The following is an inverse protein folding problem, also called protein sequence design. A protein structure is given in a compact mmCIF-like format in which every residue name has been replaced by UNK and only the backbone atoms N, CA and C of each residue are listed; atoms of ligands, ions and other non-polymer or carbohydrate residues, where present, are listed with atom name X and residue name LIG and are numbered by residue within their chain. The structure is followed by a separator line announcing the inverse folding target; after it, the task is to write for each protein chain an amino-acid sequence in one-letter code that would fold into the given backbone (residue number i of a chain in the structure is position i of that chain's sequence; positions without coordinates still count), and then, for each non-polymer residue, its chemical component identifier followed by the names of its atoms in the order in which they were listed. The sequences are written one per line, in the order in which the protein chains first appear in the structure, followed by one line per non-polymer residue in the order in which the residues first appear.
data_IF_970940404485
#
_entry.id   IF_970940404485
#
_cell.length_a   1.000
_cell.length_b   1.000
_cell.length_c   1.000
_cell.angle_alpha   90.00
_cell.angle_beta   90.00
_cell.angle_gamma   90.00
#
_symmetry.space_group_name_H-M   'P 1'
#
loop_
_entity.id
_entity.type
_entity.pdbx_description
1 polymer ?
#
# COMPACT_ATOMS: atom_id res chain seq x y z
N UNK A 1 6.47 -1.78 -13.40
CA UNK A 1 5.26 -1.57 -12.67
C UNK A 1 5.97 -1.79 -11.53
N UNK A 2 5.70 -1.08 -10.25
CA UNK A 2 6.10 -1.66 -9.02
C UNK A 2 4.82 -1.45 -7.92
N UNK A 3 4.00 -2.27 -7.25
CA UNK A 3 3.16 -1.94 -6.69
C UNK A 3 4.33 -1.92 -4.93
N UNK A 4 3.71 -1.05 -3.85
CA UNK A 4 4.39 -0.72 -2.71
C UNK A 4 3.21 -0.89 -1.70
N UNK A 5 3.21 -1.79 -0.84
CA UNK A 5 2.64 -1.39 0.44
C UNK A 5 3.25 -0.83 1.53
N UNK A 6 2.76 0.04 1.78
CA UNK A 6 3.46 1.07 3.35
C UNK A 6 2.26 0.95 4.52
N UNK A 7 3.24 1.01 5.04
CA UNK A 7 2.40 1.31 6.54
C UNK A 7 3.06 0.21 8.03
N UNK A 8 2.09 0.38 9.29
CA UNK A 8 2.44 -0.02 10.50
C UNK A 8 1.92 -1.33 10.67
N UNK A 9 2.20 -2.58 10.66
CA UNK A 9 1.20 -3.66 10.83
C UNK A 9 0.55 -3.86 12.45
N UNK A 10 1.22 -2.81 13.37
CA UNK A 10 1.39 -2.35 14.61
C UNK A 10 0.54 -1.82 15.16
N UNK A 11 0.18 -0.65 13.97
CA UNK A 11 -0.81 0.06 14.46
C UNK A 11 -2.25 -0.07 13.71
N UNK A 12 -2.59 -1.33 13.58
CA UNK A 12 -4.28 -1.07 13.11
C UNK A 12 -4.34 -0.80 11.59
N UNK A 13 -5.33 -0.28 11.15
CA UNK A 13 -5.96 0.02 9.91
C UNK A 13 -4.55 0.67 8.96
N UNK A 14 -3.24 1.50 10.08
CA UNK A 14 -2.15 1.79 9.72
C UNK A 14 -1.27 1.04 8.78
N UNK A 15 -1.82 -0.44 8.92
CA UNK A 15 -1.18 -1.61 8.17
C UNK A 15 -1.72 -2.09 6.87
N UNK A 16 -3.09 -1.30 6.83
CA UNK A 16 -3.62 -2.13 5.19
C UNK A 16 -2.98 -2.21 4.15
N UNK A 17 -2.02 -1.01 3.78
CA UNK A 17 -1.23 -1.15 2.30
C UNK A 17 -0.31 -2.59 2.30
N UNK A 18 0.45 -2.72 3.35
CA UNK A 18 1.19 -3.94 3.81
C UNK A 18 0.21 -5.49 3.43
N UNK A 19 -1.00 -5.39 4.21
CA UNK A 19 -1.68 -6.76 4.00
C UNK A 19 -2.27 -6.31 2.63
N UNK A 20 -2.47 -5.34 2.02
CA UNK A 20 -2.92 -5.38 0.52
C UNK A 20 -2.04 -5.70 -0.46
N UNK A 21 -0.83 -5.56 -0.30
CA UNK A 21 0.55 -5.88 -0.94
C UNK A 21 0.75 -7.16 -1.17
N UNK A 22 0.66 -7.91 0.13
CA UNK A 22 1.01 -9.00 0.86
C UNK A 22 -0.54 -9.86 0.12
N UNK A 23 -1.55 -9.23 -0.10
CA UNK A 23 -3.04 -10.23 -0.51
C UNK A 23 -3.00 -10.90 -1.96
N UNK A 24 -2.66 -9.19 -2.68
CA UNK A 24 -1.98 -8.91 -4.16
C UNK A 24 -1.14 -10.00 -5.06
N UNK A 25 -0.17 -10.25 -3.98
CA UNK A 25 0.90 -11.33 -4.13
C UNK A 25 0.80 -12.53 -3.64
N UNK A 26 -0.32 -13.04 -2.79
CA UNK A 26 -0.24 -14.49 -2.14
C UNK A 26 -2.00 -14.63 -3.61
N UNK A 27 -2.39 -13.90 -3.71
CA UNK A 27 -4.03 -14.32 -4.25
C UNK A 27 -3.97 -14.06 -6.77
N UNK A 28 -2.80 -13.16 -6.51
CA UNK A 28 -3.15 -12.56 -8.19
C UNK A 28 -2.16 -13.32 -8.74
N UNK A 29 -2.04 -13.42 -10.04
CA UNK A 29 -1.03 -13.57 -11.28
C UNK A 29 -1.43 -11.80 -12.27
N UNK A 30 -0.53 -11.60 -12.64
CA UNK A 30 -0.55 -10.97 -13.28
C UNK A 30 0.01 -11.23 -14.89
N UNK A 31 -0.25 -10.17 -15.98
CA UNK A 31 0.02 -10.65 -17.72
C UNK A 31 1.10 -10.14 -17.83
N UNK A 32 2.09 -9.17 -17.09
CA UNK A 32 3.10 -8.43 -17.13
C UNK A 32 3.89 -8.82 -16.03
N UNK A 33 5.26 -8.96 -15.87
CA UNK A 33 5.60 -8.67 -14.39
C UNK A 33 5.79 -7.12 -13.92
N UNK A 34 5.29 -7.65 -13.23
CA UNK A 34 4.81 -6.32 -11.66
C UNK A 34 5.96 -6.79 -10.38
N UNK A 35 6.21 -5.73 -9.84
CA UNK A 35 6.89 -6.04 -8.43
C UNK A 35 6.08 -5.34 -7.11
N UNK A 36 5.88 -6.84 -6.24
CA UNK A 36 5.36 -6.39 -5.31
C UNK A 36 6.15 -6.48 -4.19
N UNK A 37 6.55 -5.22 -3.44
CA UNK A 37 6.86 -4.86 -2.27
C UNK A 37 6.51 -4.98 -1.34
N UNK A 38 6.79 -5.66 -0.21
CA UNK A 38 6.19 -4.85 1.28
C UNK A 38 7.23 -4.15 1.70
N UNK A 39 6.59 -2.62 1.76
CA UNK A 39 7.68 -1.61 2.36
C UNK A 39 7.86 -1.04 3.85
N UNK A 40 6.59 -1.49 4.27
CA UNK A 40 6.62 -1.53 5.67
C UNK A 40 6.56 -0.07 6.03
N UNK A 41 7.38 0.75 7.34
CA UNK A 41 7.76 1.51 7.64
C UNK A 41 8.76 2.85 6.81
N UNK A 42 10.02 1.38 6.52
CA UNK A 42 11.16 2.06 5.68
C UNK A 42 11.17 3.32 4.50
N UNK A 43 10.66 4.11 4.56
CA UNK A 43 10.64 5.15 3.58
C UNK A 43 11.45 5.54 2.63
N UNK A 44 12.60 5.37 3.74
CA UNK A 44 14.01 5.87 2.94
C UNK A 44 14.72 4.29 1.65
N UNK A 45 14.46 3.35 2.24
CA UNK A 45 14.86 2.18 1.62
C UNK A 45 14.60 1.60 0.61
N UNK A 46 13.15 2.21 0.47
CA UNK A 46 12.61 2.82 -1.05
C UNK A 46 13.07 3.48 -1.89
N UNK A 47 14.17 4.57 -2.06
CA UNK A 47 14.88 5.13 -2.78
C UNK A 47 15.65 4.33 -4.24
N UNK A 48 15.96 3.02 -3.91
CA UNK A 48 16.37 2.34 -4.94
C UNK A 48 15.24 1.32 -5.77
N UNK A 49 14.47 1.27 -5.22
CA UNK A 49 13.16 0.70 -5.70
C UNK A 49 12.51 1.98 -6.63
N UNK A 50 11.90 3.25 -5.99
CA UNK A 50 12.25 4.03 -6.98
C UNK A 50 13.03 4.68 -8.29
N UNK A 51 14.17 4.82 -7.92
CA UNK A 51 15.04 4.83 -9.28
C UNK A 51 14.83 3.78 -10.13
N UNK A 52 14.48 2.44 -9.91
CA UNK A 52 14.41 1.35 -10.75
C UNK A 52 13.12 0.94 -11.52
N UNK A 53 12.39 2.36 -10.91
CA UNK A 53 10.86 2.09 -11.80
C UNK A 53 10.57 3.11 -12.37
N UNK A 54 9.76 2.54 -13.48
CA UNK A 54 9.17 3.79 -14.18
C UNK A 54 7.61 4.40 -13.87
N UNK A 55 6.89 3.92 -13.15
CA UNK A 55 5.71 3.81 -12.59
C UNK A 55 5.54 2.90 -11.03
N UNK A 56 4.93 3.67 -10.18
CA UNK A 56 4.75 2.86 -8.63
C UNK A 56 3.45 3.08 -8.36
N UNK A 57 3.00 2.49 -8.12
CA UNK A 57 1.52 2.37 -6.89
C UNK A 57 1.76 2.14 -5.78
N UNK A 58 1.83 3.32 -4.92
CA UNK A 58 1.75 2.83 -3.51
C UNK A 58 0.33 2.81 -2.72
N UNK A 59 0.77 1.76 -1.81
CA UNK A 59 -0.96 0.81 -1.54
C UNK A 59 -0.80 1.50 0.09
N UNK A 60 -1.62 2.31 0.93
CA UNK A 60 -1.60 3.16 2.09
C UNK A 60 -2.92 3.31 3.02
N UNK A 61 -2.72 3.81 4.04
CA UNK A 61 -3.87 3.96 4.39
C UNK A 61 -3.98 5.78 4.08
N UNK A 62 -4.58 6.95 4.31
CA UNK A 62 -4.62 8.22 3.91
C UNK A 62 -5.10 8.77 5.15
N UNK A 63 -4.49 9.40 5.91
CA UNK A 63 -5.41 10.45 7.31
C UNK A 63 -6.24 11.64 6.78
N UNK A 64 -6.87 11.78 5.84
CA UNK A 64 -7.73 12.31 5.39
C UNK A 64 -8.97 13.16 6.64
N UNK A 65 -9.05 14.33 6.22
CA UNK A 65 -10.83 14.43 6.63
C UNK A 65 -12.46 14.13 6.06
N UNK A 66 -12.21 12.83 6.09
CA UNK A 66 -13.08 12.13 5.39
C UNK A 66 -14.12 11.31 6.11
N UNK A 67 -14.57 10.09 5.57
CA UNK A 67 -15.49 9.24 6.26
C UNK A 67 -14.66 7.71 6.37
N UNK A 68 -14.52 6.94 7.54
CA UNK A 68 -13.70 6.00 7.24
C UNK A 68 -14.00 4.89 5.59
N UNK A 69 -13.31 4.51 5.24
CA UNK A 69 -12.78 3.91 4.37
C UNK A 69 -13.54 3.94 3.14
N UNK A 70 -13.13 5.43 3.19
CA UNK A 70 -13.33 6.00 1.61
C UNK A 70 -12.32 5.56 0.88
N UNK A 71 -12.44 5.76 -0.66
CA UNK A 71 -11.04 5.00 -1.26
C UNK A 71 -10.47 6.37 -1.83
N UNK A 72 -9.12 6.18 -2.11
CA UNK A 72 -8.66 7.77 -3.25
C UNK A 72 -7.76 6.63 -3.59
N UNK A 73 -7.50 7.85 -4.68
CA UNK A 73 -6.54 7.57 -5.99
C UNK A 73 -6.01 8.78 -6.83
N UNK A 74 -4.78 9.53 -5.89
CA UNK A 74 -4.25 10.48 -6.23
C UNK A 74 -2.51 10.71 -6.21
N UNK A 75 -2.20 10.90 -7.55
CA UNK A 75 -1.02 11.69 -8.00
C UNK A 75 0.29 11.71 -6.84
N UNK A 76 0.77 11.14 -6.75
CA UNK A 76 1.43 11.36 -5.51
C UNK A 76 2.18 12.71 -5.42
N UNK A 77 2.29 13.81 -6.63
CA UNK A 77 2.57 15.03 -6.70
C UNK A 77 1.57 15.90 -6.19
N UNK A 78 0.22 15.77 -6.22
CA UNK A 78 -1.04 15.99 -5.75
C UNK A 78 -1.30 16.38 -3.78
N UNK A 79 -0.70 15.11 -3.42
CA UNK A 79 -0.59 14.62 -2.17
C UNK A 79 -0.92 15.80 -1.09
N UNK A 80 0.29 16.66 -0.94
CA UNK A 80 0.32 18.17 -0.51
C UNK A 80 -0.89 18.80 -0.28
N UNK A 81 -1.40 18.54 -1.84
CA UNK A 81 -2.56 19.45 -2.07
C UNK A 81 -3.84 18.97 -1.27
N UNK A 82 -4.30 17.75 -0.45
CA UNK A 82 -4.90 17.19 -0.55
C UNK A 82 -5.13 17.62 1.27
N UNK A 83 -4.23 18.64 1.89
CA UNK A 83 -4.27 18.65 3.42
C UNK A 83 -3.21 17.78 4.11
N UNK A 84 -2.77 17.23 3.60
CA UNK A 84 -1.86 16.30 4.09
C UNK A 84 -0.83 16.54 4.83
N UNK A 85 -0.66 17.82 5.35
CA UNK A 85 0.84 18.78 5.95
C UNK A 85 0.52 17.49 7.29
N UNK A 86 -0.38 16.71 7.36
CA UNK A 86 0.15 16.01 9.13
C UNK A 86 -0.08 14.48 8.36
N UNK A 87 0.30 14.17 6.99
CA UNK A 87 0.21 12.97 6.31
C UNK A 87 1.24 12.34 7.18
N UNK A 88 0.82 10.98 7.27
CA UNK A 88 1.59 9.64 8.24
C UNK A 88 2.86 9.78 7.75
N UNK A 89 3.99 9.14 8.47
CA UNK A 89 5.41 9.57 8.37
C UNK A 89 5.63 8.93 6.88
N UNK A 90 4.91 7.96 6.31
CA UNK A 90 5.00 7.06 5.23
C UNK A 90 4.99 7.47 3.68
N UNK A 91 3.55 8.59 3.66
CA UNK A 91 3.58 9.30 2.58
C UNK A 91 4.81 10.40 2.34
N UNK A 92 5.20 11.25 3.58
CA UNK A 92 6.39 11.73 3.42
C UNK A 92 7.37 11.22 2.84
N UNK A 93 7.56 9.61 3.36
CA UNK A 93 8.93 9.14 2.84
C UNK A 93 8.85 9.13 1.38
N UNK A 94 7.71 8.74 0.93
CA UNK A 94 7.87 8.47 -0.79
C UNK A 94 7.84 10.03 -1.44
N UNK A 95 7.29 10.76 -1.19
CA UNK A 95 7.75 12.07 -1.64
C UNK A 95 8.89 13.23 -1.38
N UNK A 96 9.71 12.38 0.13
CA UNK A 96 11.06 13.06 0.33
C UNK A 96 11.87 12.09 -0.96
N UNK A 97 11.48 11.17 -0.76
CA UNK A 97 12.65 10.09 -2.08
C UNK A 97 12.46 10.74 -3.20
N UNK A 98 10.96 11.49 -3.55
CA UNK A 98 11.50 11.40 -5.15
C UNK A 98 11.93 13.16 -5.35
N UNK A 99 11.98 14.18 -4.10
CA UNK A 99 12.30 14.99 -3.83
C UNK A 99 13.94 14.99 -3.96
N UNK A 100 14.30 14.09 -3.53
CA UNK A 100 15.73 13.40 -3.56
C UNK A 100 16.35 13.60 -4.83
N UNK A 101 15.68 12.28 -5.45
CA UNK A 101 15.64 12.15 -6.61
C UNK A 101 16.08 13.29 -7.81
N UNK A 102 15.03 14.38 -7.79
CA UNK A 102 14.69 15.17 -8.65
C UNK A 102 16.22 16.43 -8.07
N UNK A 103 16.36 16.79 -6.88
CA UNK A 103 17.45 17.27 -6.30
C UNK A 103 18.62 16.94 -6.50
N UNK A 104 19.28 15.48 -7.42
CA UNK A 104 19.87 15.09 -7.91
C UNK A 104 20.61 14.71 -9.68
N UNK A 105 19.49 14.96 -9.70
CA UNK A 105 18.97 15.18 -11.31
C UNK A 105 18.56 13.88 -11.81
N UNK A 106 18.19 12.86 -11.18
CA UNK A 106 17.91 11.73 -11.46
C UNK A 106 16.27 11.80 -11.98
N UNK A 107 15.57 10.69 -13.11
CA UNK A 107 14.72 10.60 -13.35
C UNK A 107 13.32 10.19 -12.60
N UNK A 108 12.50 11.04 -12.04
CA UNK A 108 11.50 10.39 -11.07
C UNK A 108 9.95 9.53 -11.80
N UNK A 109 9.59 7.95 -11.16
CA UNK A 109 8.71 7.56 -11.29
C UNK A 109 7.36 8.38 -11.51
N UNK A 110 6.76 7.80 -12.52
CA UNK A 110 4.83 8.06 -12.33
C UNK A 110 4.70 7.45 -11.01
N UNK A 111 4.37 8.34 -10.04
CA UNK A 111 3.79 7.81 -8.70
C UNK A 111 2.55 8.08 -8.63
N UNK A 112 1.62 6.95 -7.78
CA UNK A 112 -0.09 7.16 -7.73
C UNK A 112 0.09 6.36 -6.07
N UNK A 113 -0.84 7.22 -4.95
CA UNK A 113 -1.23 6.64 -3.90
C UNK A 113 -2.79 5.47 -4.30
N UNK A 114 -3.09 4.66 -4.13
CA UNK A 114 -4.32 4.34 -3.81
C UNK A 114 -4.45 4.19 -2.17
N UNK A 115 -4.80 4.91 -1.40
CA UNK A 115 -5.05 4.73 -0.34
C UNK A 115 -6.85 4.53 0.36
N UNK A 116 -7.04 4.63 1.46
CA UNK A 116 -8.32 4.38 2.49
C UNK A 116 -8.32 5.02 3.53
N UNK A 117 -8.99 5.88 3.90
CA UNK A 117 -9.33 6.60 5.03
C UNK A 117 -9.96 5.88 5.82
N UNK A 118 -8.29 5.56 6.95
CA UNK A 118 -8.68 4.74 8.69
C UNK A 118 -9.52 4.98 9.35
N UNK A 119 -10.09 3.93 9.50
CA UNK A 119 -11.37 4.14 10.78
C UNK A 119 -10.59 4.20 12.29
N UNK A 120 -9.45 3.52 12.69
CA UNK A 120 -9.06 3.76 13.24
C UNK A 120 -7.22 3.31 13.70
N UNK A 121 -6.40 4.12 14.16
CA UNK A 121 -5.02 4.02 14.63
C UNK A 121 -4.57 3.85 15.50
N UNK A 122 -4.55 2.66 16.16
CA UNK A 122 -3.92 2.34 17.76
C UNK A 122 -3.11 1.18 17.15
N UNK A 123 -2.10 1.34 18.67
CA UNK A 123 -1.00 0.30 18.89
C UNK A 123 -1.70 -1.36 18.80
N UNK A 124 -2.30 -1.92 17.94
CA UNK A 124 -3.14 -3.28 18.06
C UNK A 124 -2.61 -3.74 16.65
N UNK A 125 -2.79 -5.37 16.56
CA UNK A 125 -2.54 -5.82 15.20
C UNK A 125 -3.95 -6.12 14.40
N UNK A 126 -4.21 -5.95 13.19
CA UNK A 126 -5.26 -6.31 12.80
C UNK A 126 -5.91 -5.12 11.75
N UNK A 127 -7.44 -4.90 11.60
CA UNK A 127 -7.51 -3.68 10.87
C UNK A 127 -9.26 -3.79 11.63
N UNK A 128 -9.88 -2.81 11.70
CA UNK A 128 -11.12 -2.23 12.10
C UNK A 128 -12.29 -3.06 11.19
N UNK A 129 -13.27 -3.42 11.96
CA UNK A 129 -14.55 -4.18 10.94
C UNK A 129 -14.83 -3.16 9.90
N UNK A 130 -14.53 -1.91 9.90
CA UNK A 130 -14.45 -1.10 8.76
C UNK A 130 -14.00 -1.29 7.42
N UNK A 131 -13.22 -1.36 8.08
CA UNK A 131 -11.52 -1.60 6.66
C UNK A 131 -11.78 -2.83 6.24
N UNK A 132 -11.88 -3.89 7.10
CA UNK A 132 -12.41 -5.53 7.18
C UNK A 132 -13.42 -5.53 6.29
N UNK A 133 -14.88 -4.45 6.25
CA UNK A 133 -15.62 -4.72 5.32
C UNK A 133 -15.34 -4.10 4.02
N UNK A 134 -14.53 -3.08 3.64
CA UNK A 134 -14.12 -2.14 2.99
C UNK A 134 -12.65 -3.18 2.09
N UNK A 135 -12.36 -3.85 2.70
CA UNK A 135 -10.85 -4.38 1.83
C UNK A 135 -11.18 -5.16 0.58
N UNK A 136 -12.11 -5.96 0.55
CA UNK A 136 -12.09 -6.21 -1.31
C UNK A 136 -12.64 -5.24 -2.42
N UNK A 137 -13.10 -4.50 -1.43
CA UNK A 137 -13.71 -3.46 -2.69
C UNK A 137 -12.12 -1.88 -2.66
N UNK A 138 -11.18 -2.48 -2.12
CA UNK A 138 -9.93 -1.50 -2.01
C UNK A 138 -9.40 -2.13 -3.04
N UNK A 139 -9.32 -3.48 -2.95
CA UNK A 139 -8.33 -4.78 -3.71
C UNK A 139 -8.81 -4.28 -5.31
N UNK A 140 -10.55 -4.21 -5.37
CA UNK A 140 -11.08 -4.27 -7.09
C UNK A 140 -10.32 -2.71 -7.18
N UNK A 141 -10.26 -1.59 -6.39
CA UNK A 141 -9.73 -0.05 -6.75
C UNK A 141 -8.56 -0.63 -7.70
N UNK A 142 -7.38 -1.32 -6.89
CA UNK A 142 -6.38 -1.82 -6.92
C UNK A 142 -6.48 -2.03 -8.45
N UNK A 143 -7.04 -3.52 -8.74
CA UNK A 143 -7.07 -4.42 -9.40
C UNK A 143 -7.37 -3.68 -11.14
N UNK A 144 -8.49 -2.85 -10.87
CA UNK A 144 -8.78 -1.71 -12.06
C UNK A 144 -8.24 -0.72 -12.32
N UNK A 145 -7.16 -0.13 -11.57
CA UNK A 145 -6.35 0.31 -11.83
C UNK A 145 -5.06 -0.21 -12.67
N UNK A 146 -4.71 -0.93 -12.07
CA UNK A 146 -3.74 -2.24 -13.06
C UNK A 146 -4.14 -2.65 -14.13
N UNK A 147 -5.23 -2.75 -14.65
CA UNK A 147 -6.27 -3.30 -15.99
C UNK A 147 -5.89 -1.73 -16.58
N UNK A 148 -6.67 -0.59 -16.23
CA UNK A 148 -6.68 0.52 -17.00
C UNK A 148 -5.33 0.55 -17.97
N UNK A 149 -4.07 0.10 -16.47
CA UNK A 149 -2.50 0.45 -17.56
C UNK A 149 -2.42 -1.11 -18.44
N UNK A 150 -3.23 -1.40 -18.92
CA UNK A 150 -2.60 -2.78 -19.66
C UNK A 150 -2.13 -3.74 -19.14
N UNK A 151 -2.65 -4.37 -17.85
CA UNK A 151 -1.80 -5.29 -16.75
C UNK A 151 -3.19 -6.18 -16.32
N UNK A 152 -3.35 -7.12 -17.05
CA UNK A 152 -4.34 -7.78 -16.42
C UNK A 152 -4.19 -9.04 -15.54
N UNK A 153 -4.89 -9.59 -14.81
CA UNK A 153 -4.79 -10.02 -13.66
C UNK A 153 -5.95 -11.33 -13.09
N UNK A 154 -5.24 -12.28 -12.85
CA UNK A 154 -6.30 -13.30 -12.67
C UNK A 154 -6.08 -14.36 -10.88
N UNK A 155 -6.68 -14.54 -10.44
CA UNK A 155 -7.34 -14.81 -9.06
C UNK A 155 -6.79 -16.72 -8.88
N UNK A 156 -5.72 -16.70 -8.01
CA UNK A 156 -5.15 -18.32 -8.11
C UNK A 156 -6.01 -19.44 -7.43
N UNK A 157 -5.93 -20.17 -7.64
CA UNK A 157 -7.71 -21.44 -7.03
C UNK A 157 -6.63 -21.41 -5.41
N UNK A 158 -5.75 -21.66 -5.15
CA UNK A 158 -5.57 -21.72 -3.67
C UNK A 158 -4.99 -20.35 -2.77
N UNK A 159 -6.39 -19.49 -2.67
CA UNK A 159 -6.43 -18.10 -1.89
C UNK A 159 -5.55 -18.17 -0.18
N UNK A 160 -5.00 -16.75 -0.32
CA UNK A 160 -4.63 -16.46 1.23
C UNK A 160 -5.71 -15.67 2.02
N UNK A 161 -6.23 -15.25 2.93
CA UNK A 161 -7.34 -14.65 3.18
C UNK A 161 -6.51 -13.89 4.08
N UNK A 162 -7.72 -12.41 4.56
CA UNK A 162 -7.17 -11.35 4.88
C UNK A 162 -6.72 -11.94 6.26
N UNK A 163 -7.28 -12.84 7.19
CA UNK A 163 -7.47 -13.40 8.70
C UNK A 163 -5.61 -14.13 8.44
N UNK A 164 -5.63 -14.79 7.69
CA UNK A 164 -4.31 -15.53 7.57
C UNK A 164 -3.36 -14.43 7.10
N UNK A 165 -3.56 -13.33 7.08
CA UNK A 165 -2.10 -12.30 6.17
C UNK A 165 -1.95 -11.76 7.61
N UNK A 166 -3.11 -11.13 8.53
CA UNK A 166 -2.88 -10.59 9.90
C UNK A 166 -2.46 -11.69 10.74
N UNK A 167 -2.76 -12.82 11.13
CA UNK A 167 -2.21 -13.72 11.55
C UNK A 167 -0.57 -14.14 11.48
N UNK A 168 -0.28 -14.11 10.39
CA UNK A 168 0.96 -13.94 9.94
C UNK A 168 2.10 -13.07 10.35
N UNK A 169 1.70 -12.07 10.47
CA UNK A 169 2.16 -10.50 11.13
C UNK A 169 2.13 -10.48 12.16
N UNK A 170 1.36 -11.31 13.05
CA UNK A 170 1.25 -11.27 14.69
C UNK A 170 2.36 -12.72 14.77
N UNK A 171 2.52 -13.70 14.24
CA UNK A 171 3.59 -14.47 14.19
C UNK A 171 4.45 -14.83 13.46
N UNK A 172 5.69 -13.77 12.96
CA UNK A 172 6.10 -13.95 11.65
C UNK A 172 7.32 -15.12 11.78
N UNK A 173 7.54 -16.21 13.00
CA UNK A 173 8.40 -17.00 13.27
C UNK A 173 7.27 -18.69 12.78
N UNK A 174 5.77 -18.44 12.82
CA UNK A 174 5.42 -19.29 12.32
C UNK A 174 4.79 -20.59 13.67
N UNK A 175 5.84 -20.08 14.67
CA UNK A 175 5.96 -20.81 16.16
C UNK A 175 4.70 -20.57 16.89
N UNK A 176 3.15 -20.70 16.69
CA UNK A 176 2.34 -20.37 17.55
C UNK A 176 2.93 -21.55 19.10
N UNK A 177 2.74 -20.29 20.05
CA UNK A 177 2.68 -21.15 21.14
C UNK A 177 1.25 -21.34 21.67
N UNK A 178 1.13 -22.50 21.51
CA UNK A 178 -0.03 -23.13 22.15
C UNK A 178 -0.57 -22.85 23.51
#
# INVERSE_FOLDING_TARGET
MTLIGIGNVLQKDDGLGVYAASYLNDNYTFSEKIEIINGGVEGIHLLNVLEESDHVVVLDCLQLDDTPASIYAIPAKEISGYGLNNGGAHEIGILQCMDMMELQGKEVPEAIVIGIVPAEVTFTFGLSDEIVDAFEGYISVVLQYLSKHGINHQKVANTTTLLELINRAKDPSGVMVS
#
